data_IF_942258415103
#
_entry.id   IF_942258415103
#
_cell.length_a   1.000
_cell.length_b   1.000
_cell.length_c   1.000
_cell.angle_alpha   90.00
_cell.angle_beta   90.00
_cell.angle_gamma   90.00
#
_symmetry.space_group_name_H-M   'P 1'
#
loop_
_entity.id
_entity.type
_entity.pdbx_description
1 polymer ?
#
# COMPACT_ATOMS: atom_id res chain seq x y z
N UNK A 1 -23.06 14.13 48.94
CA UNK A 1 -23.65 13.66 47.68
C UNK A 1 -22.25 14.28 46.91
N UNK A 2 -21.81 13.21 46.01
CA UNK A 2 -20.86 13.31 44.95
C UNK A 2 -21.28 14.01 43.68
N UNK A 3 -20.84 15.50 43.23
CA UNK A 3 -21.14 16.12 42.16
C UNK A 3 -20.04 15.18 41.11
N UNK A 4 -21.07 15.03 40.02
CA UNK A 4 -20.48 14.18 38.80
C UNK A 4 -20.92 14.79 37.67
N UNK A 5 -19.92 15.83 37.02
CA UNK A 5 -20.51 16.31 35.68
C UNK A 5 -20.87 15.40 34.56
N UNK A 6 -21.22 15.58 33.51
CA UNK A 6 -21.39 14.66 32.14
C UNK A 6 -20.02 14.51 31.59
N UNK A 7 -19.45 13.65 31.28
CA UNK A 7 -19.00 13.25 30.12
C UNK A 7 -19.26 13.25 29.13
N UNK A 8 -18.79 13.74 28.09
CA UNK A 8 -19.19 13.60 26.89
C UNK A 8 -18.29 12.74 26.13
N UNK A 9 -18.91 11.48 25.50
CA UNK A 9 -18.59 10.42 24.55
C UNK A 9 -17.41 11.38 23.19
N UNK A 10 -16.43 10.45 22.73
CA UNK A 10 -15.77 11.19 21.86
C UNK A 10 -15.96 10.65 20.31
N UNK A 11 -15.57 11.32 19.69
CA UNK A 11 -15.58 11.25 18.94
C UNK A 11 -14.59 9.94 17.86
N UNK A 12 -15.56 9.54 17.47
CA UNK A 12 -14.59 8.44 16.31
C UNK A 12 -13.55 8.77 15.21
N UNK A 13 -12.37 8.63 15.84
CA UNK A 13 -11.46 9.47 14.32
C UNK A 13 -11.64 8.51 13.16
N UNK A 14 -11.07 9.00 12.20
CA UNK A 14 -11.52 8.94 10.69
C UNK A 14 -10.62 8.23 10.49
N UNK A 15 -11.36 6.24 10.31
CA UNK A 15 -10.44 4.95 9.84
C UNK A 15 -9.87 5.56 8.48
N UNK A 16 -8.67 5.64 8.45
CA UNK A 16 -7.84 5.44 7.05
C UNK A 16 -7.99 3.67 7.06
N UNK A 17 -9.02 3.54 6.02
CA UNK A 17 -8.99 2.02 6.06
C UNK A 17 -7.68 1.62 5.21
N UNK A 18 -7.40 -0.01 6.02
CA UNK A 18 -5.87 -0.34 5.17
C UNK A 18 -7.17 -1.59 4.15
N UNK A 19 -6.52 -1.10 3.13
CA UNK A 19 -6.67 -2.21 2.25
C UNK A 19 -6.86 -3.54 2.31
N UNK A 20 -7.27 -4.69 2.68
CA UNK A 20 -7.12 -6.16 3.09
C UNK A 20 -6.83 -6.61 2.08
N UNK A 21 -5.58 -7.25 1.63
CA UNK A 21 -5.14 -8.36 0.69
C UNK A 21 -5.01 -9.53 1.35
N UNK A 22 -6.02 -11.28 0.94
CA UNK A 22 -6.21 -12.24 1.65
C UNK A 22 -5.57 -12.99 1.10
N UNK A 23 -4.89 -13.30 0.68
CA UNK A 23 -3.65 -14.83 0.05
C UNK A 23 -4.37 -15.77 1.59
N UNK A 24 -5.52 -15.93 1.46
CA UNK A 24 -5.66 -17.62 2.09
C UNK A 24 -5.71 -19.08 1.61
N UNK A 25 -4.46 -19.73 2.53
CA UNK A 25 -4.29 -20.65 2.05
C UNK A 25 -5.27 -21.74 2.94
N UNK A 26 -6.09 -22.31 2.78
CA UNK A 26 -6.97 -23.48 3.51
C UNK A 26 -5.68 -24.39 4.67
N UNK A 27 -6.05 -24.69 6.01
CA UNK A 27 -5.41 -25.29 6.83
C UNK A 27 -4.05 -25.34 7.13
N UNK A 28 -3.46 -24.67 8.20
CA UNK A 28 -3.02 -25.48 9.51
C UNK A 28 -2.68 -24.94 10.76
N UNK A 29 -2.55 -25.68 11.79
CA UNK A 29 -2.75 -25.24 13.04
C UNK A 29 -2.00 -24.24 13.43
N UNK A 30 -2.33 -23.71 15.08
CA UNK A 30 -1.77 -23.14 15.92
C UNK A 30 -1.11 -23.82 16.04
N UNK A 31 0.21 -23.06 17.00
CA UNK A 31 1.12 -23.37 18.06
C UNK A 31 0.92 -22.28 18.90
N UNK A 32 0.93 -22.64 20.27
CA UNK A 32 0.74 -21.86 21.68
C UNK A 32 2.33 -21.88 22.10
N UNK A 33 2.89 -20.87 22.32
CA UNK A 33 4.45 -21.08 23.10
C UNK A 33 3.95 -20.01 24.40
N UNK A 34 4.32 -20.59 25.58
CA UNK A 34 4.61 -19.73 26.76
C UNK A 34 4.99 -18.75 27.06
N UNK A 35 5.38 -17.89 28.49
CA UNK A 35 6.01 -16.72 28.70
C UNK A 35 7.16 -17.37 29.96
N UNK A 36 7.86 -16.32 29.95
CA UNK A 36 8.73 -15.93 31.17
C UNK A 36 10.13 -14.80 30.53
N UNK A 37 10.33 -13.80 31.39
CA UNK A 37 10.29 -13.29 32.50
C UNK A 37 11.30 -12.42 32.79
N UNK A 38 10.58 -11.20 33.75
CA UNK A 38 11.58 -9.94 34.19
C UNK A 38 13.33 -10.15 34.03
N UNK A 39 13.66 -8.76 33.92
CA UNK A 39 14.86 -8.34 34.03
C UNK A 39 15.01 -6.76 33.96
N UNK A 40 14.88 -6.22 35.70
CA UNK A 40 15.39 -4.72 35.34
C UNK A 40 17.13 -4.48 35.38
N UNK A 41 17.25 -3.76 34.40
CA UNK A 41 18.69 -2.78 34.60
C UNK A 41 18.47 -1.51 34.26
N UNK A 42 18.91 -0.78 35.24
CA UNK A 42 19.13 0.82 35.11
C UNK A 42 20.51 0.90 34.53
N UNK A 43 20.76 1.86 33.63
CA UNK A 43 21.66 2.52 33.52
C UNK A 43 21.47 3.89 32.38
N UNK A 44 21.55 5.15 32.77
CA UNK A 44 22.41 6.46 32.65
C UNK A 44 22.08 6.89 31.14
N UNK A 45 21.66 8.39 30.93
CA UNK A 45 21.90 8.67 29.99
C UNK A 45 22.86 9.38 28.99
N UNK A 46 22.62 9.14 27.80
CA UNK A 46 23.48 9.99 26.83
C UNK A 46 23.07 11.13 26.31
N UNK A 47 22.96 12.13 25.67
CA UNK A 47 22.35 13.01 25.09
C UNK A 47 22.64 12.55 23.37
N UNK A 48 21.61 12.14 23.08
CA UNK A 48 21.30 11.58 21.60
C UNK A 48 21.92 12.72 20.78
N UNK A 49 22.48 12.89 20.25
CA UNK A 49 22.63 13.59 18.67
C UNK A 49 21.49 13.93 18.45
N UNK A 50 20.85 15.32 17.39
CA UNK A 50 19.53 14.92 16.50
C UNK A 50 20.09 14.94 15.07
N UNK A 51 20.44 13.29 15.01
CA UNK A 51 20.59 13.01 13.63
C UNK A 51 19.51 13.08 13.14
N UNK A 52 19.22 13.87 12.46
CA UNK A 52 18.18 13.52 11.12
C UNK A 52 18.13 12.74 10.06
N UNK A 53 17.20 11.80 10.74
CA UNK A 53 17.05 10.67 10.15
C UNK A 53 16.68 10.89 8.86
N UNK A 54 17.69 11.04 7.67
CA UNK A 54 17.79 10.33 6.57
C UNK A 54 16.84 9.29 6.23
N UNK A 55 15.51 9.08 5.59
CA UNK A 55 14.79 7.93 5.61
C UNK A 55 15.17 7.26 3.91
N UNK A 56 16.49 6.89 4.34
CA UNK A 56 17.60 6.19 3.02
C UNK A 56 17.18 4.89 2.09
N UNK A 57 15.73 5.06 2.49
CA UNK A 57 15.04 3.55 1.80
C UNK A 57 13.79 3.87 0.99
N UNK A 58 13.22 5.19 0.96
CA UNK A 58 11.79 5.96 0.12
C UNK A 58 12.18 5.82 -1.41
N UNK A 59 12.26 5.02 -2.27
CA UNK A 59 11.81 5.66 -3.87
C UNK A 59 10.89 5.46 -4.58
N UNK A 60 10.08 6.47 -4.02
CA UNK A 60 9.47 7.48 -5.21
C UNK A 60 8.97 6.73 -6.88
N UNK A 61 8.13 5.95 -6.71
CA UNK A 61 7.70 6.15 -8.51
C UNK A 61 7.06 7.13 -8.69
N UNK A 62 7.47 8.34 -10.02
CA UNK A 62 7.17 8.63 -11.15
C UNK A 62 6.54 8.01 -12.44
N UNK A 63 5.17 7.31 -12.00
CA UNK A 63 4.84 6.75 -13.11
C UNK A 63 4.60 7.21 -14.51
N UNK A 64 4.97 6.54 -15.24
CA UNK A 64 5.01 6.96 -17.01
C UNK A 64 3.48 6.88 -17.64
N UNK A 65 2.85 7.60 -18.27
CA UNK A 65 2.10 6.98 -19.00
C UNK A 65 2.09 6.29 -20.27
N UNK A 66 1.76 5.06 -20.33
CA UNK A 66 2.27 4.23 -21.64
C UNK A 66 0.77 3.88 -22.41
N UNK A 67 -0.02 4.02 -22.02
CA UNK A 67 -1.71 3.30 -22.63
C UNK A 67 -2.46 4.39 -22.35
N UNK A 68 -3.73 4.77 -23.52
CA UNK A 68 -4.61 5.23 -23.00
C UNK A 68 -5.28 5.22 -24.12
N UNK A 69 -6.76 4.28 -23.90
CA UNK A 69 -7.29 4.11 -24.94
C UNK A 69 -8.79 4.36 -24.43
N UNK A 70 -9.92 5.21 -24.52
CA UNK A 70 -11.58 5.69 -24.42
C UNK A 70 -11.48 5.96 -22.58
N UNK A 71 -10.20 7.35 -22.04
CA UNK A 71 -10.28 7.22 -21.00
C UNK A 71 -9.27 9.08 -21.02
N UNK A 72 -8.93 8.70 -19.64
CA UNK A 72 -7.91 9.90 -19.41
C UNK A 72 -7.04 9.84 -18.30
N UNK A 73 -5.98 10.36 -18.43
CA UNK A 73 -4.69 10.69 -16.98
C UNK A 73 -4.12 11.91 -17.04
N UNK A 74 -4.72 12.67 -15.53
CA UNK A 74 -4.61 14.02 -15.27
C UNK A 74 -4.65 14.24 -13.82
N UNK A 75 -3.66 15.47 -13.70
CA UNK A 75 -2.77 15.97 -12.70
C UNK A 75 -4.29 16.53 -11.95
N UNK A 76 -5.38 16.24 -10.79
CA UNK A 76 -5.93 16.95 -10.42
C UNK A 76 -5.81 17.20 -8.66
N UNK A 77 -6.78 18.26 -8.19
CA UNK A 77 -6.47 18.70 -7.03
C UNK A 77 -7.59 17.77 -6.18
N UNK A 78 -7.13 17.00 -5.28
CA UNK A 78 -8.24 15.70 -4.46
C UNK A 78 -8.83 16.96 -3.67
N UNK A 79 -10.29 16.88 -3.35
CA UNK A 79 -10.85 17.81 -2.24
C UNK A 79 -10.85 17.51 -1.00
N UNK A 80 -10.64 16.11 -0.76
CA UNK A 80 -10.28 15.41 0.74
C UNK A 80 -8.99 15.91 1.42
N UNK A 81 -7.85 15.94 0.31
CA UNK A 81 -6.72 15.93 0.65
C UNK A 81 -6.41 17.28 0.26
N UNK A 82 -6.71 18.39 -0.55
CA UNK A 82 -6.25 19.21 -1.08
C UNK A 82 -5.31 19.38 -1.58
N UNK A 83 -4.75 18.30 -2.16
CA UNK A 83 -3.19 17.99 -3.13
C UNK A 83 -3.45 17.21 -4.27
N UNK A 84 -2.26 17.84 -5.30
CA UNK A 84 -2.43 17.16 -6.39
C UNK A 84 -2.21 15.62 -6.34
N UNK A 85 -3.13 15.21 -6.79
CA UNK A 85 -3.29 13.68 -7.25
C UNK A 85 -3.49 13.07 -8.83
N UNK A 86 -2.32 11.88 -9.05
CA UNK A 86 -2.99 11.42 -10.58
C UNK A 86 -4.08 10.68 -10.49
N UNK A 87 -4.89 11.17 -11.47
CA UNK A 87 -6.32 10.69 -11.33
C UNK A 87 -6.15 9.90 -13.43
N UNK A 88 -6.56 8.77 -12.77
CA UNK A 88 -6.33 7.46 -14.18
C UNK A 88 -7.84 6.84 -14.27
N UNK A 89 -8.73 7.33 -15.29
CA UNK A 89 -9.77 7.59 -15.54
C UNK A 89 -9.85 6.20 -16.81
N UNK A 90 -11.06 5.55 -17.01
CA UNK A 90 -11.24 4.33 -18.29
C UNK A 90 -12.07 3.99 -18.38
N UNK A 91 -13.09 3.52 -19.45
CA UNK A 91 -14.22 2.98 -19.55
C UNK A 91 -13.92 1.61 -19.53
N UNK A 92 -12.37 0.80 -20.33
CA UNK A 92 -12.11 -0.70 -19.28
C UNK A 92 -10.99 -0.19 -19.18
N UNK A 93 -10.81 -1.36 -18.32
CA UNK A 93 -9.24 -1.14 -16.97
C UNK A 93 -8.39 -1.79 -17.58
N UNK A 94 -8.56 -2.89 -18.67
CA UNK A 94 -7.39 -3.75 -19.37
C UNK A 94 -6.50 -2.56 -20.40
N UNK A 95 -7.65 -1.49 -21.19
CA UNK A 95 -6.91 -0.51 -22.02
C UNK A 95 -5.94 0.63 -21.20
N UNK A 96 -6.29 1.07 -20.03
CA UNK A 96 -5.94 2.30 -19.44
C UNK A 96 -5.29 2.15 -18.07
N UNK A 97 -3.53 2.39 -18.67
CA UNK A 97 -2.67 1.89 -17.70
C UNK A 97 -1.65 2.46 -17.82
N UNK A 98 -0.81 3.11 -16.50
CA UNK A 98 0.53 3.91 -16.41
C UNK A 98 1.10 2.31 -15.63
N UNK A 99 2.73 2.43 -16.48
CA UNK A 99 3.68 1.75 -16.02
C UNK A 99 4.97 2.03 -16.04
N UNK A 100 5.36 1.37 -14.68
CA UNK A 100 7.16 1.65 -14.40
C UNK A 100 7.69 0.57 -14.59
N UNK A 101 8.99 0.26 -15.56
CA UNK A 101 8.96 1.76 -16.09
C UNK A 101 8.35 1.91 -17.35
N UNK A 102 8.94 2.99 -17.81
CA UNK A 102 7.86 3.51 -19.59
C UNK A 102 8.37 1.89 -20.78
N UNK A 103 9.61 1.91 -20.18
CA UNK A 103 10.08 0.89 -21.61
C UNK A 103 9.90 -0.28 -21.34
N UNK A 104 9.23 -1.34 -22.22
CA UNK A 104 9.12 -2.95 -21.76
C UNK A 104 10.14 -3.77 -21.50
N UNK A 105 11.59 -3.13 -22.41
CA UNK A 105 13.09 -4.15 -21.87
C UNK A 105 13.87 -3.70 -20.90
N UNK A 106 13.11 -2.37 -20.12
CA UNK A 106 14.14 -1.87 -18.82
C UNK A 106 13.43 -2.71 -17.65
N UNK A 107 14.25 -2.77 -16.68
CA UNK A 107 13.53 -3.69 -15.49
C UNK A 107 13.61 -2.14 -13.88
N UNK A 108 12.47 -2.23 -13.13
CA UNK A 108 13.20 -1.27 -12.04
C UNK A 108 14.59 -1.61 -10.88
N UNK A 109 14.54 -3.15 -10.83
CA UNK A 109 15.51 -3.71 -9.93
C UNK A 109 15.25 -3.36 -8.62
N UNK A 110 14.58 -3.35 -7.37
CA UNK A 110 14.16 -2.38 -6.66
C UNK A 110 14.16 -4.13 -5.86
N UNK A 111 14.55 -4.08 -5.10
CA UNK A 111 15.07 -5.38 -3.88
C UNK A 111 14.13 -5.34 -2.61
N UNK A 112 13.44 -4.07 -2.68
CA UNK A 112 12.46 -3.62 -0.99
C UNK A 112 11.66 -4.46 -0.99
N UNK A 113 10.87 -5.22 -0.57
CA UNK A 113 10.22 -6.25 0.09
C UNK A 113 8.76 -5.94 0.17
N UNK A 114 8.01 -4.29 0.91
CA UNK A 114 7.05 -3.69 0.66
C UNK A 114 7.03 -3.14 -0.44
N UNK A 115 6.02 -3.04 -0.99
CA UNK A 115 5.44 -2.32 -2.01
C UNK A 115 3.85 -1.36 -1.39
N UNK A 116 4.39 0.17 -1.20
CA UNK A 116 3.31 0.88 -0.28
C UNK A 116 2.47 1.95 -1.30
N UNK A 117 0.57 1.63 -1.83
CA UNK A 117 0.23 2.37 -2.42
C UNK A 117 -0.67 3.56 -1.68
N UNK A 118 -0.83 4.35 -2.00
CA UNK A 118 -1.81 5.32 -1.67
C UNK A 118 -2.71 5.88 -2.60
N UNK A 119 -3.60 4.98 -2.62
CA UNK A 119 -5.01 5.82 -3.87
C UNK A 119 -6.03 5.70 -3.32
N UNK A 120 -7.08 6.38 -3.87
CA UNK A 120 -8.45 7.01 -3.64
C UNK A 120 -9.03 5.89 -4.56
N UNK A 121 -10.20 5.15 -3.89
CA UNK A 121 -11.15 4.70 -4.16
C UNK A 121 -12.42 5.45 -5.14
N UNK A 122 -12.74 4.81 -6.59
CA UNK A 122 -13.75 5.70 -6.99
C UNK A 122 -14.95 4.83 -7.20
N UNK A 123 -15.06 3.89 -6.42
CA UNK A 123 -16.21 2.67 -6.15
C UNK A 123 -16.35 1.66 -7.96
N UNK A 124 -15.19 1.89 -8.57
CA UNK A 124 -15.31 1.08 -9.83
C UNK A 124 -14.22 0.11 -9.90
N UNK A 125 -14.17 -0.41 -11.05
CA UNK A 125 -13.19 -1.86 -11.26
C UNK A 125 -12.04 -1.28 -11.62
N UNK A 126 -11.05 -1.57 -10.38
CA UNK A 126 -9.54 -1.05 -10.32
C UNK A 126 -9.02 -2.46 -9.88
N UNK A 127 -7.63 -2.68 -10.62
CA UNK A 127 -6.46 -3.89 -10.21
C UNK A 127 -4.99 -3.20 -10.62
N UNK A 128 -4.01 -3.80 -10.06
CA UNK A 128 -2.96 -3.26 -10.38
C UNK A 128 -2.12 -4.86 -10.55
N UNK A 129 -1.05 -4.50 -11.27
CA UNK A 129 -0.45 -5.45 -11.78
C UNK A 129 1.90 -5.27 -10.91
N UNK A 130 2.25 -6.38 -10.74
CA UNK A 130 3.76 -6.28 -9.99
C UNK A 130 4.21 -7.36 -10.08
N UNK A 131 5.28 -7.12 -11.51
CA UNK A 131 5.99 -8.56 -11.73
C UNK A 131 7.77 -8.12 -10.47
N UNK A 132 7.72 -9.76 -10.27
CA UNK A 132 8.86 -9.20 -9.49
C UNK A 132 9.62 -11.03 -10.53
N UNK A 133 10.75 -11.24 -9.83
CA UNK A 133 12.06 -11.65 -10.24
C UNK A 133 11.77 -13.18 -9.10
N UNK A 134 11.86 -14.43 -9.11
CA UNK A 134 12.59 -15.10 -7.62
C UNK A 134 13.83 -15.51 -7.72
N UNK A 135 13.76 -16.84 -6.95
CA UNK A 135 15.31 -16.98 -6.35
C UNK A 135 15.34 -18.12 -7.45
N UNK A 136 14.85 -18.99 -8.38
CA UNK A 136 14.57 -19.54 -9.21
C UNK A 136 14.67 -18.88 -10.82
N UNK A 137 15.01 -17.55 -10.66
CA UNK A 137 15.25 -16.55 -11.89
C UNK A 137 13.86 -16.68 -12.52
N UNK A 138 12.93 -16.82 -11.75
CA UNK A 138 11.74 -16.99 -12.76
C UNK A 138 11.00 -15.92 -12.56
N UNK A 139 9.97 -15.06 -14.15
CA UNK A 139 9.56 -13.69 -13.67
C UNK A 139 7.67 -14.39 -13.15
N UNK A 140 7.46 -13.54 -12.12
CA UNK A 140 6.08 -13.72 -11.76
C UNK A 140 5.59 -12.56 -11.34
N UNK A 141 3.91 -12.46 -11.78
CA UNK A 141 2.96 -11.66 -12.08
C UNK A 141 2.19 -11.95 -11.02
N UNK A 142 2.19 -10.92 -10.16
CA UNK A 142 0.68 -10.79 -8.85
C UNK A 142 -0.10 -9.56 -9.48
N UNK A 143 -1.05 -9.95 -9.71
CA UNK A 143 -2.40 -9.13 -10.11
C UNK A 143 -3.36 -8.99 -9.06
N UNK A 144 -3.87 -7.95 -8.75
CA UNK A 144 -4.82 -7.84 -7.22
C UNK A 144 -5.86 -7.27 -8.12
N UNK A 145 -7.19 -7.39 -7.90
CA UNK A 145 -7.85 -6.68 -8.65
C UNK A 145 -9.14 -6.69 -7.61
N UNK A 146 -10.20 -5.93 -7.43
CA UNK A 146 -11.70 -5.94 -6.74
C UNK A 146 -12.77 -6.14 -7.25
N UNK A 147 -12.64 -6.57 -8.27
CA UNK A 147 -13.67 -7.44 -8.92
C UNK A 147 -13.53 -9.03 -8.98
N UNK A 148 -12.52 -9.56 -8.36
CA UNK A 148 -12.36 -11.07 -8.26
C UNK A 148 -12.65 -11.20 -6.64
N UNK A 149 -13.32 -12.42 -6.31
CA UNK A 149 -13.60 -12.92 -5.15
C UNK A 149 -12.59 -13.40 -4.84
N UNK A 150 -11.83 -14.72 -5.76
CA UNK A 150 -11.30 -15.94 -5.35
C UNK A 150 -9.67 -15.63 -5.39
N UNK A 151 -9.03 -16.34 -4.73
CA UNK A 151 -7.61 -15.73 -5.39
C UNK A 151 -7.22 -17.47 -6.26
N UNK A 152 -6.06 -17.04 -7.24
CA UNK A 152 -5.78 -17.96 -8.28
C UNK A 152 -4.42 -18.25 -8.67
N UNK A 153 -3.85 -19.01 -8.03
CA UNK A 153 -2.32 -19.33 -8.27
C UNK A 153 -2.20 -20.34 -9.53
N UNK A 154 -1.84 -19.69 -10.64
CA UNK A 154 -0.73 -20.25 -12.21
C UNK A 154 0.19 -20.14 -11.61
N UNK A 155 1.41 -20.77 -12.57
CA UNK A 155 2.76 -21.36 -12.42
C UNK A 155 3.38 -19.41 -12.86
N UNK A 156 3.02 -18.53 -13.44
CA UNK A 156 3.14 -17.31 -13.97
C UNK A 156 2.53 -16.05 -13.52
N UNK A 157 1.61 -16.18 -13.24
CA UNK A 157 0.29 -15.35 -12.28
C UNK A 157 -0.07 -15.80 -11.27
N UNK A 158 -0.08 -14.66 -10.13
CA UNK A 158 -1.01 -14.70 -9.06
C UNK A 158 -2.36 -13.37 -9.00
N UNK A 159 -3.35 -14.18 -8.96
CA UNK A 159 -4.55 -13.44 -9.06
C UNK A 159 -5.07 -13.48 -7.77
N UNK A 160 -5.04 -12.22 -6.63
CA UNK A 160 -5.60 -12.31 -5.74
C UNK A 160 -6.84 -11.30 -5.43
N UNK A 161 -8.20 -11.44 -4.73
CA UNK A 161 -9.29 -10.32 -4.37
C UNK A 161 -8.49 -9.21 -3.54
N UNK A 162 -9.06 -8.17 -3.98
CA UNK A 162 -8.75 -7.07 -2.39
C UNK A 162 -9.95 -6.78 -2.21
N UNK A 163 -10.10 -5.82 -1.07
CA UNK A 163 -11.07 -4.72 -0.93
C UNK A 163 -11.15 -3.74 -0.58
N UNK A 164 -11.04 -2.22 -1.35
CA UNK A 164 -10.78 -1.15 -0.93
C UNK A 164 -12.42 -0.61 -0.38
N UNK A 165 -11.96 -0.15 0.86
CA UNK A 165 -12.69 0.91 1.60
C UNK A 165 -13.27 2.50 1.11
N UNK A 166 -13.82 2.97 1.34
CA UNK A 166 -14.36 3.83 0.96
C UNK A 166 -13.60 5.18 1.42
N UNK A 167 -13.51 6.22 0.13
CA UNK A 167 -12.40 7.72 0.31
C UNK A 167 -10.78 6.97 -0.32
N UNK A 168 -9.96 7.18 0.82
CA UNK A 168 -8.20 6.87 0.50
C UNK A 168 -8.13 5.81 1.51
N UNK A 169 -7.12 5.35 0.50
CA UNK A 169 -6.51 3.76 1.26
C UNK A 169 -5.46 4.00 1.13
N UNK A 170 -4.77 3.08 2.10
CA UNK A 170 -3.09 2.73 2.04
C UNK A 170 -3.05 1.18 1.93
N UNK A 171 -2.81 0.82 0.78
CA UNK A 171 -2.61 -0.51 0.16
C UNK A 171 -0.69 -1.24 0.65
N UNK A 172 -0.61 -2.03 1.78
CA UNK A 172 0.16 -3.02 1.82
C UNK A 172 0.77 -3.91 1.34
N UNK A 173 1.59 -4.10 0.41
CA UNK A 173 1.51 -5.05 -0.44
C UNK A 173 3.07 -6.05 0.23
N UNK A 174 2.86 -6.72 0.31
CA UNK A 174 3.97 -7.65 0.91
C UNK A 174 4.74 -8.57 -0.16
N UNK A 175 5.42 -8.22 -0.86
CA UNK A 175 5.88 -9.05 -2.12
C UNK A 175 6.91 -10.32 -1.48
N UNK A 176 7.58 -10.06 -0.59
CA UNK A 176 8.60 -11.37 -0.28
C UNK A 176 7.15 -12.66 0.32
N UNK A 177 6.93 -12.26 1.50
CA UNK A 177 5.53 -13.37 1.71
C UNK A 177 4.43 -13.67 0.65
N UNK A 178 4.10 -13.08 -0.12
CA UNK A 178 3.48 -13.81 -1.39
C UNK A 178 4.19 -14.77 -2.33
N UNK A 179 5.67 -14.37 -2.07
CA UNK A 179 6.19 -15.08 -3.34
C UNK A 179 6.54 -16.21 -2.41
N UNK A 180 6.77 -16.48 -1.31
CA UNK A 180 6.56 -17.35 -0.47
C UNK A 180 5.53 -18.20 -0.12
N UNK A 181 4.50 -17.57 -0.45
CA UNK A 181 2.95 -18.42 0.16
C UNK A 181 2.54 -18.44 -1.21
N UNK A 182 3.16 -18.31 -2.51
CA UNK A 182 2.11 -18.52 -3.46
C UNK A 182 2.88 -19.58 -4.46
N UNK A 183 4.73 -19.22 -3.94
CA UNK A 183 5.39 -20.60 -5.25
C UNK A 183 6.51 -20.97 -4.25
N UNK A 184 6.38 -21.03 -3.14
CA UNK A 184 7.59 -21.46 -2.26
C UNK A 184 9.00 -21.03 -2.72
N UNK A 185 8.97 -19.71 -2.92
CA UNK A 185 10.06 -19.01 -3.69
C UNK A 185 10.71 -17.71 -2.60
N UNK A 186 11.65 -17.05 -2.61
CA UNK A 186 12.49 -16.17 -2.11
C UNK A 186 12.22 -14.78 -3.28
N UNK A 187 11.65 -13.76 -2.69
CA UNK A 187 11.45 -12.83 -3.54
C UNK A 187 13.04 -12.12 -3.73
N UNK A 188 13.34 -12.12 -4.91
CA UNK A 188 14.62 -10.86 -4.88
C UNK A 188 14.38 -9.64 -5.61
N UNK A 189 13.59 -9.17 -6.49
CA UNK A 189 13.19 -7.77 -7.00
C UNK A 189 11.95 -7.80 -7.99
N UNK A 190 11.67 -6.25 -7.36
CA UNK A 190 10.63 -6.12 -8.44
C UNK A 190 10.80 -5.69 -9.96
N UNK A 191 10.63 -6.02 -10.86
CA UNK A 191 10.77 -5.61 -12.28
C UNK A 191 10.10 -4.63 -13.14
N UNK A 192 8.88 -4.66 -12.43
CA UNK A 192 7.61 -3.82 -13.27
C UNK A 192 6.29 -3.51 -12.00
N UNK A 193 5.86 -2.35 -12.32
CA UNK A 193 4.75 -1.67 -11.46
C UNK A 193 3.75 -1.17 -12.74
N UNK A 194 2.58 -2.10 -12.55
CA UNK A 194 1.38 -1.59 -13.79
C UNK A 194 -0.08 -1.39 -12.84
N UNK A 195 -0.32 -0.27 -12.95
CA UNK A 195 -1.85 0.72 -12.21
C UNK A 195 -2.52 0.73 -13.18
N UNK A 196 -3.38 0.38 -13.24
CA UNK A 196 -5.07 0.36 -14.45
C UNK A 196 -5.91 1.49 -13.69
N UNK A 197 -6.67 1.47 -14.89
CA UNK A 197 -7.20 2.98 -14.61
C UNK A 197 -8.45 2.48 -13.59
N UNK A 198 -9.33 3.70 -13.70
CA UNK A 198 -10.04 3.86 -12.47
C UNK A 198 -10.10 4.30 -11.07
N UNK A 199 -8.63 4.63 -10.54
CA UNK A 199 -8.36 5.30 -9.21
C UNK A 199 -7.26 6.80 -9.17
N UNK A 200 -7.13 7.29 -8.35
CA UNK A 200 -6.28 8.48 -7.91
C UNK A 200 -5.67 8.00 -7.23
N UNK A 201 -3.85 8.35 -7.28
CA UNK A 201 -2.92 7.99 -6.83
C UNK A 201 -2.14 9.34 -6.20
N UNK A 202 -2.05 9.04 -4.80
CA UNK A 202 -1.29 10.46 -4.25
C UNK A 202 0.02 9.71 -4.41
N UNK A 203 0.51 8.56 -4.03
CA UNK A 203 2.46 8.37 -4.05
C UNK A 203 2.17 6.70 -4.01
N UNK A 204 3.22 6.21 -4.73
CA UNK A 204 3.46 4.79 -4.62
C UNK A 204 5.29 5.15 -4.48
N UNK A 205 5.39 3.78 -3.69
CA UNK A 205 6.92 4.17 -2.72
C UNK A 205 6.78 2.59 -2.50
N UNK A 206 7.59 1.91 -2.17
CA UNK A 206 8.60 0.93 -1.56
C UNK A 206 9.38 1.05 -0.52
N UNK A 207 9.65 0.14 0.56
CA UNK A 207 9.77 0.11 1.96
C UNK A 207 10.85 -1.29 2.59
N UNK A 208 11.46 -1.00 2.91
CA UNK A 208 12.35 -2.09 3.78
C UNK A 208 11.67 -3.10 4.84
N UNK A 209 10.70 -2.08 5.69
CA UNK A 209 9.48 -2.30 6.53
C UNK A 209 8.49 -1.76 6.08
N UNK A 210 7.09 -2.28 7.05
CA UNK A 210 6.05 -1.62 7.44
C UNK A 210 5.85 -0.53 8.69
N UNK A 211 6.36 0.85 8.05
CA UNK A 211 6.24 1.91 8.99
C UNK A 211 5.19 2.21 9.76
N UNK A 212 5.23 2.83 10.96
CA UNK A 212 3.86 3.40 11.69
C UNK A 212 3.46 4.46 11.09
N UNK A 213 2.17 5.18 11.82
CA UNK A 213 2.06 6.24 10.82
C UNK A 213 3.01 7.94 11.62
N UNK A 214 3.88 7.14 12.86
CA UNK A 214 4.24 8.40 13.63
C UNK A 214 5.95 8.20 12.83
N UNK A 215 6.36 6.90 12.69
CA UNK A 215 7.26 6.98 12.12
C UNK A 215 7.75 7.40 10.42
N UNK A 216 6.96 7.74 10.00
CA UNK A 216 6.30 8.05 8.33
C UNK A 216 6.52 9.83 8.33
N UNK A 217 7.61 10.34 7.99
CA UNK A 217 7.61 12.25 7.64
C UNK A 217 6.50 12.43 7.01
N UNK A 218 5.90 13.50 6.92
CA UNK A 218 4.55 14.05 6.93
C UNK A 218 4.49 14.03 5.84
N UNK A 219 5.24 13.88 4.46
CA UNK A 219 5.25 13.85 3.02
C UNK A 219 4.25 12.52 2.71
N UNK A 220 4.58 11.34 3.77
CA UNK A 220 3.80 10.29 3.73
C UNK A 220 2.74 10.01 4.76
N UNK A 221 2.59 10.37 5.16
CA UNK A 221 0.90 10.55 6.07
C UNK A 221 -0.24 10.97 5.12
N UNK A 222 -0.72 10.00 5.22
CA UNK A 222 -2.12 10.44 4.84
C UNK A 222 -2.94 11.58 6.10
N UNK A 223 -2.47 13.18 5.57
CA UNK A 223 -3.45 13.85 6.05
C UNK A 223 -4.62 14.03 5.32
N UNK A 224 -5.64 13.72 5.89
CA UNK A 224 -7.57 14.21 5.28
C UNK A 224 -7.45 15.89 6.34
N UNK A 225 -7.30 16.78 5.68
CA UNK A 225 -7.43 17.79 6.66
C UNK A 225 -9.16 17.90 7.34
N UNK A 226 -9.29 17.83 8.46
CA UNK A 226 -10.47 17.72 9.28
C UNK A 226 -11.19 19.39 8.73
N UNK A 227 -12.01 19.51 7.96
CA UNK A 227 -12.98 19.72 7.71
C UNK A 227 -13.75 20.10 9.29
N UNK A 228 -13.39 21.60 9.90
CA UNK A 228 -13.58 21.81 10.93
C UNK A 228 -15.32 22.49 10.71
N UNK A 229 -16.24 21.26 11.13
CA UNK A 229 -17.73 21.83 10.59
C UNK A 229 -18.09 23.34 11.83
N UNK A 230 -17.73 24.14 11.23
CA UNK A 230 -18.04 25.56 11.70
C UNK A 230 -19.29 25.01 12.71
N UNK A 231 -19.55 24.99 13.71
CA UNK A 231 -21.03 24.71 14.41
C UNK A 231 -21.30 26.26 14.08
N UNK A 232 -22.26 26.60 13.43
CA UNK A 232 -23.82 27.13 13.83
C UNK A 232 -24.67 26.95 15.17
#
# INVERSE_FOLDING_TARGET
GRGGGPCFPGLPSAASGRARLELRREGSPRKTGPRSGEGRGRARGSRASRRKVRLSGRRLLLPAPSQVRNGHIKRITDNDIQSLVLEIEGTNVSTTYITCPADPKKTLGIKLPFLVMIIKNLKKYFTFEVQVLDDKNVRRRFRASNYQSTTRVKPFICTMPMRLDDGWNQIQFNLSDFTRRAYGTNYIETLRVQIHANCRIRRIYFSDRLYSEDELPAEFKLYIPVQNKAKQ
#
